data_IF_667124923325
#
_entry.id   IF_667124923325
#
_cell.length_a   1.000
_cell.length_b   1.000
_cell.length_c   1.000
_cell.angle_alpha   90.00
_cell.angle_beta   90.00
_cell.angle_gamma   90.00
#
_symmetry.space_group_name_H-M   'P 1'
#
loop_
_entity.id
_entity.type
_entity.pdbx_description
1 polymer ?
#
# COMPACT_ATOMS: atom_id res chain seq x y z
N UNK A 1 -54.62 -15.41 -23.83
CA UNK A 1 -53.89 -14.31 -23.65
C UNK A 1 -53.22 -13.59 -22.23
N UNK A 2 -53.48 -13.38 -21.49
CA UNK A 2 -52.98 -12.99 -20.26
C UNK A 2 -51.55 -14.10 -19.87
N UNK A 3 -51.20 -14.80 -19.92
CA UNK A 3 -50.17 -15.86 -19.70
C UNK A 3 -48.99 -15.82 -20.62
N UNK A 4 -49.12 -15.17 -22.04
CA UNK A 4 -48.31 -14.70 -22.58
C UNK A 4 -47.57 -13.07 -22.45
N UNK A 5 -48.31 -12.78 -21.80
CA UNK A 5 -48.04 -11.28 -21.66
C UNK A 5 -46.97 -11.59 -20.50
N UNK A 6 -47.30 -12.30 -19.43
CA UNK A 6 -46.30 -12.25 -17.78
C UNK A 6 -44.93 -13.28 -18.45
N UNK A 7 -45.09 -14.16 -19.51
CA UNK A 7 -44.06 -14.54 -20.10
C UNK A 7 -43.04 -13.63 -20.76
N UNK A 8 -43.53 -12.47 -21.62
CA UNK A 8 -43.06 -11.30 -21.91
C UNK A 8 -42.57 -10.38 -20.60
N UNK A 9 -43.02 -10.36 -19.69
CA UNK A 9 -42.43 -9.60 -18.95
C UNK A 9 -41.20 -10.25 -17.68
N UNK A 10 -41.71 -11.41 -17.89
CA UNK A 10 -40.38 -12.43 -17.32
C UNK A 10 -39.39 -11.83 -18.46
N UNK A 11 -39.34 -12.35 -19.52
CA UNK A 11 -38.26 -11.89 -20.62
C UNK A 11 -37.67 -10.67 -20.63
N UNK A 12 -38.46 -9.72 -19.99
CA UNK A 12 -37.91 -8.33 -20.29
C UNK A 12 -37.15 -7.81 -18.99
N UNK A 13 -36.99 -8.18 -17.79
CA UNK A 13 -36.71 -8.05 -16.58
C UNK A 13 -34.92 -8.94 -16.86
N UNK A 14 -35.11 -10.29 -17.90
CA UNK A 14 -33.41 -10.78 -17.26
C UNK A 14 -32.51 -9.71 -18.31
N UNK A 15 -33.39 -9.16 -19.59
CA UNK A 15 -32.06 -8.52 -19.72
C UNK A 15 -31.69 -7.18 -19.47
N UNK A 16 -32.71 -6.49 -18.06
CA UNK A 16 -32.02 -5.49 -17.56
C UNK A 16 -30.46 -5.92 -16.29
N UNK A 17 -30.43 -7.04 -16.37
CA UNK A 17 -29.34 -7.42 -15.75
C UNK A 17 -28.04 -7.42 -15.85
N UNK A 18 -27.84 -6.80 -17.25
CA UNK A 18 -26.48 -7.24 -18.34
C UNK A 18 -25.56 -5.79 -18.18
N UNK A 19 -25.60 -4.93 -17.06
CA UNK A 19 -25.06 -3.97 -17.26
C UNK A 19 -23.97 -3.52 -16.03
N UNK A 20 -23.65 -4.46 -15.43
CA UNK A 20 -22.28 -3.62 -14.71
C UNK A 20 -21.13 -4.58 -15.31
N UNK A 21 -20.40 -4.19 -16.33
CA UNK A 21 -18.98 -4.25 -16.58
C UNK A 21 -18.49 -3.31 -16.08
N UNK A 22 -17.68 -3.88 -14.49
CA UNK A 22 -16.54 -2.96 -14.40
C UNK A 22 -15.52 -3.33 -15.12
N UNK A 23 -15.40 -2.43 -16.23
CA UNK A 23 -14.10 -1.92 -16.81
C UNK A 23 -12.79 -1.78 -15.52
N UNK A 24 -12.28 -2.59 -15.07
CA UNK A 24 -11.22 -2.50 -14.40
C UNK A 24 -10.01 -1.80 -15.30
N UNK A 25 -9.69 -0.91 -15.51
CA UNK A 25 -8.12 -0.46 -16.43
C UNK A 25 -7.48 -0.59 -15.07
N UNK A 26 -7.11 -1.91 -15.50
CA UNK A 26 -5.69 -2.53 -14.74
C UNK A 26 -4.56 -1.81 -14.93
N UNK A 27 -4.53 -0.49 -15.13
CA UNK A 27 -3.22 0.32 -15.46
C UNK A 27 -2.41 0.80 -14.02
N UNK A 28 -3.36 0.47 -12.89
CA UNK A 28 -2.59 0.72 -11.02
C UNK A 28 -1.32 -0.21 -10.85
N UNK A 29 -0.84 -1.04 -11.62
CA UNK A 29 0.17 -1.71 -11.05
C UNK A 29 1.19 -1.11 -10.64
N UNK A 30 1.28 -1.29 -9.11
CA UNK A 30 2.18 -0.54 -7.99
C UNK A 30 3.79 -1.06 -8.50
N UNK A 31 4.21 -0.27 -8.92
CA UNK A 31 5.81 -0.33 -9.11
C UNK A 31 6.44 0.07 -7.90
N UNK A 32 7.12 -1.29 -7.46
CA UNK A 32 7.85 -0.68 -6.03
C UNK A 32 9.46 -0.82 -6.36
N UNK A 33 9.60 0.59 -6.99
CA UNK A 33 11.61 0.85 -7.26
C UNK A 33 12.00 1.47 -5.93
N UNK A 34 11.85 0.76 -4.71
CA UNK A 34 12.35 1.28 -3.38
C UNK A 34 12.55 2.33 -3.59
N UNK A 35 11.02 3.79 -3.74
CA UNK A 35 11.11 4.76 -3.62
C UNK A 35 9.94 5.36 -2.87
N UNK A 36 9.76 6.40 -2.34
CA UNK A 36 8.26 6.67 -1.42
C UNK A 36 7.39 7.72 -2.25
N UNK A 37 6.17 6.59 -2.15
CA UNK A 37 4.91 7.39 -3.35
C UNK A 37 3.71 7.89 -2.47
N UNK A 38 3.70 8.83 -2.82
CA UNK A 38 2.43 10.00 -2.11
C UNK A 38 1.30 9.71 -2.88
N UNK A 39 0.26 8.58 -2.33
CA UNK A 39 -0.73 8.55 -3.24
C UNK A 39 -2.23 7.29 -2.14
N UNK A 40 -3.06 8.46 -1.64
CA UNK A 40 -4.57 8.11 -0.97
C UNK A 40 -4.83 6.86 -1.69
N UNK A 41 -5.03 6.27 -2.44
CA UNK A 41 -5.20 5.52 -3.62
C UNK A 41 -4.53 4.05 -3.48
N UNK A 42 -3.14 4.35 -3.70
CA UNK A 42 -2.50 3.10 -3.02
C UNK A 42 -2.15 2.49 -2.09
N UNK A 43 -2.10 4.20 -0.86
CA UNK A 43 -2.02 3.80 0.80
C UNK A 43 -3.27 2.48 0.72
N UNK A 44 -4.58 3.28 0.14
CA UNK A 44 -5.95 2.21 0.71
C UNK A 44 -5.92 0.53 -0.27
N UNK A 45 -5.43 0.67 -1.07
CA UNK A 45 -5.90 -0.23 -2.17
C UNK A 45 -4.59 -1.09 -2.86
N UNK A 46 -3.42 -0.56 -2.34
CA UNK A 46 -2.23 -1.36 -2.42
C UNK A 46 -2.08 -2.81 -1.70
N UNK A 47 -2.31 -4.21 -2.21
CA UNK A 47 -2.30 -5.38 -1.85
C UNK A 47 -0.71 -5.90 -1.61
N UNK A 48 -0.49 -6.95 -0.63
CA UNK A 48 1.00 -7.16 -0.04
C UNK A 48 1.04 -8.20 0.68
N UNK A 49 2.36 -8.65 0.71
CA UNK A 49 2.63 -9.92 1.31
C UNK A 49 2.48 -9.73 2.47
N UNK A 50 2.36 -10.34 3.52
CA UNK A 50 2.85 -10.80 4.99
C UNK A 50 4.04 -10.47 5.48
N UNK A 51 4.92 -9.80 6.60
CA UNK A 51 6.13 -9.95 6.27
C UNK A 51 6.19 -9.34 7.93
N UNK A 52 7.56 -9.57 8.55
CA UNK A 52 7.70 -8.76 9.91
C UNK A 52 8.75 -7.97 10.07
N UNK A 53 8.97 -6.73 10.28
CA UNK A 53 9.68 -6.27 10.81
C UNK A 53 10.45 -5.88 11.90
N UNK A 54 11.44 -6.15 11.73
CA UNK A 54 12.48 -6.62 12.81
C UNK A 54 13.56 -4.95 13.42
N UNK A 55 13.68 -4.22 12.36
CA UNK A 55 14.01 -3.00 12.77
C UNK A 55 13.45 -2.17 11.87
N UNK A 56 13.47 -0.91 12.48
CA UNK A 56 12.99 0.70 11.67
C UNK A 56 13.50 1.80 12.35
N UNK A 57 14.38 2.61 11.38
CA UNK A 57 15.05 3.87 11.80
C UNK A 57 14.91 4.83 10.67
N UNK A 58 15.18 6.23 11.74
CA UNK A 58 15.50 7.35 10.51
C UNK A 58 16.63 7.75 10.73
N UNK A 59 17.80 8.02 9.65
CA UNK A 59 19.22 8.96 9.78
C UNK A 59 19.35 9.94 8.62
N UNK A 60 19.04 11.41 9.15
CA UNK A 60 18.78 11.97 8.28
C UNK A 60 17.21 11.68 7.64
N UNK A 61 17.76 12.08 6.24
CA UNK A 61 16.67 12.06 5.30
C UNK A 61 16.38 10.44 4.93
N UNK A 62 16.78 9.14 5.45
CA UNK A 62 16.65 8.12 4.99
C UNK A 62 15.97 7.03 6.03
N UNK A 63 15.10 6.50 5.73
CA UNK A 63 14.27 5.40 6.56
C UNK A 63 15.00 4.27 6.06
N UNK A 64 15.57 3.76 6.97
CA UNK A 64 15.95 1.96 6.75
C UNK A 64 14.74 1.25 7.55
N UNK A 65 14.87 0.24 6.85
CA UNK A 65 13.68 -0.92 7.44
C UNK A 65 14.33 -1.99 6.98
N UNK A 66 14.55 -3.20 8.14
CA UNK A 66 14.73 -4.61 8.29
C UNK A 66 13.61 -5.29 8.26
N UNK A 67 13.34 -6.13 7.32
CA UNK A 67 12.10 -6.92 7.72
C UNK A 67 12.84 -8.32 7.14
N UNK A 68 11.76 -9.19 7.60
CA UNK A 68 11.56 -10.86 7.07
C UNK A 68 10.58 -11.59 6.54
N UNK A 69 10.13 -12.34 5.68
CA UNK A 69 9.30 -13.31 5.20
C UNK A 69 9.41 -14.23 4.37
N UNK A 70 8.55 -14.90 4.04
CA UNK A 70 8.77 -16.30 3.37
C UNK A 70 9.04 -15.84 1.99
N UNK A 71 10.68 -16.77 1.29
CA UNK A 71 11.00 -16.24 0.13
C UNK A 71 12.26 -17.91 0.11
N UNK A 72 13.01 -17.35 -1.19
CA UNK A 72 13.40 -18.41 -1.81
C UNK A 72 14.81 -17.24 -1.55
N UNK A 73 15.30 -16.35 -1.66
CA UNK A 73 16.33 -15.69 -1.12
C UNK A 73 16.07 -14.15 -0.70
N UNK A 74 15.03 -14.04 -1.28
CA UNK A 74 14.39 -12.32 -1.47
C UNK A 74 15.24 -10.83 -2.31
N UNK A 75 16.05 -11.66 -3.45
CA UNK A 75 16.37 -10.57 -4.65
C UNK A 75 15.58 -10.58 -5.45
N UNK A 76 14.13 -10.77 -5.69
CA UNK A 76 12.98 -10.56 -6.29
C UNK A 76 12.05 -9.67 -5.50
N UNK A 77 12.52 -9.46 -4.25
CA UNK A 77 11.50 -8.70 -3.15
C UNK A 77 11.59 -6.94 -3.78
N UNK A 78 10.20 -6.44 -3.65
CA UNK A 78 10.59 -5.16 -3.86
C UNK A 78 9.25 -4.62 -2.89
N UNK A 79 9.64 -3.86 -1.82
CA UNK A 79 8.99 -3.10 -1.07
C UNK A 79 8.57 -1.73 -1.69
N UNK A 80 7.58 -1.03 -1.32
CA UNK A 80 7.18 0.11 -1.27
C UNK A 80 6.69 1.00 -0.20
N UNK A 81 7.33 2.02 -0.19
CA UNK A 81 7.08 2.84 1.36
C UNK A 81 5.68 4.27 0.85
N UNK A 82 4.61 3.21 1.45
CA UNK A 82 3.28 4.43 0.63
C UNK A 82 3.12 5.20 1.63
N UNK A 83 2.96 6.67 1.21
CA UNK A 83 2.16 7.71 2.19
C UNK A 83 1.05 8.00 1.69
N UNK A 84 0.03 8.17 2.46
CA UNK A 84 -1.66 8.24 2.21
C UNK A 84 -1.64 9.85 1.92
N UNK A 85 -0.89 10.92 1.69
CA UNK A 85 -0.85 11.91 1.13
C UNK A 85 -1.74 13.18 2.79
N UNK A 86 -2.30 12.51 3.51
CA UNK A 86 -2.85 13.17 4.20
C UNK A 86 -1.78 13.57 5.43
N UNK A 87 -2.11 15.45 6.20
CA UNK A 87 -0.73 15.67 6.97
C UNK A 87 -2.35 16.06 8.13
N UNK A 88 -2.24 15.55 8.91
CA UNK A 88 -2.50 15.66 10.59
C UNK A 88 -2.31 17.22 11.05
N UNK A 89 -3.33 18.02 11.56
CA UNK A 89 -2.93 18.80 11.99
C UNK A 89 -2.64 18.31 13.53
N UNK A 90 -1.78 18.83 14.10
CA UNK A 90 -0.87 18.54 15.46
C UNK A 90 0.61 19.59 15.43
N UNK A 91 1.45 19.53 16.69
CA UNK A 91 2.67 19.80 16.62
C UNK A 91 3.16 18.83 17.33
N UNK A 92 4.16 18.21 16.70
CA UNK A 92 4.59 18.48 15.31
C UNK A 92 2.97 17.47 14.27
N UNK A 93 3.41 17.78 12.98
CA UNK A 93 1.98 17.66 12.48
C UNK A 93 2.76 15.79 12.37
N UNK A 94 1.67 15.11 11.95
CA UNK A 94 1.84 13.52 11.46
C UNK A 94 1.25 13.12 10.15
N UNK A 95 1.80 12.09 9.93
CA UNK A 95 1.83 11.33 8.30
C UNK A 95 1.36 10.15 8.61
N UNK A 96 0.37 9.28 8.05
CA UNK A 96 0.27 7.78 7.77
C UNK A 96 0.79 7.78 6.73
N UNK A 97 1.55 6.51 7.05
CA UNK A 97 2.76 5.48 6.04
C UNK A 97 2.15 3.65 5.76
N UNK A 98 2.38 3.35 5.01
CA UNK A 98 2.54 1.73 5.35
C UNK A 98 3.66 0.84 4.30
N UNK A 99 4.03 0.01 4.50
CA UNK A 99 4.68 -1.04 3.72
C UNK A 99 4.13 -1.71 2.88
N UNK A 100 4.53 -1.85 1.68
CA UNK A 100 3.66 -2.92 0.54
C UNK A 100 5.02 -3.98 0.93
N UNK A 101 5.01 -5.40 0.44
CA UNK A 101 5.70 -6.06 0.23
C UNK A 101 5.51 -6.79 -1.07
N UNK A 102 6.03 -7.12 -2.61
CA UNK A 102 5.67 -7.67 -3.14
C UNK A 102 6.96 -8.48 -3.54
N UNK A 103 5.79 -9.98 -3.73
CA UNK A 103 7.21 -10.85 -3.35
C UNK A 103 6.75 -12.50 -4.16
N UNK A 104 7.64 -12.53 -5.66
CA UNK A 104 6.80 -13.70 -6.21
C UNK A 104 7.54 -14.94 -6.65
N UNK A 105 8.06 -15.10 -5.20
CA UNK A 105 8.95 -16.30 -4.95
C UNK A 105 8.16 -17.24 -4.29
N UNK A 106 8.09 -18.69 -4.29
CA UNK A 106 7.50 -20.28 -4.23
C UNK A 106 8.14 -20.41 -3.04
N UNK A 107 9.06 -20.21 -2.87
CA UNK A 107 9.70 -21.13 -1.48
C UNK A 107 9.32 -20.37 0.30
N UNK A 108 9.53 -21.37 0.56
CA UNK A 108 8.97 -21.57 1.98
C UNK A 108 10.40 -20.80 3.21
N UNK A 109 11.44 -20.76 2.58
CA UNK A 109 13.02 -20.02 3.65
C UNK A 109 11.80 -19.00 4.13
N UNK A 110 12.74 -18.59 5.23
CA UNK A 110 12.73 -17.42 6.26
C UNK A 110 13.85 -16.49 5.68
N UNK A 111 13.52 -15.67 4.99
CA UNK A 111 14.68 -14.83 4.54
C UNK A 111 14.79 -13.27 4.95
N UNK A 112 15.43 -13.00 5.51
CA UNK A 112 15.56 -10.97 5.97
C UNK A 112 16.19 -10.43 4.69
N UNK A 113 15.60 -9.65 4.42
CA UNK A 113 15.98 -8.13 3.33
C UNK A 113 16.25 -6.63 4.42
N UNK A 114 16.92 -5.86 3.87
CA UNK A 114 17.39 -4.09 4.64
C UNK A 114 16.32 -3.43 3.40
N UNK A 115 16.38 -2.53 3.41
CA UNK A 115 15.70 -1.13 2.11
C UNK A 115 15.48 -0.37 2.84
N UNK A 116 15.86 1.13 2.17
CA UNK A 116 15.92 2.19 1.87
C UNK A 116 15.12 3.44 1.76
N UNK A 117 14.96 4.28 2.06
CA UNK A 117 13.71 5.33 1.06
C UNK A 117 14.48 6.48 1.61
N UNK A 118 14.70 7.35 0.73
CA UNK A 118 14.88 8.54 1.11
C UNK A 118 13.46 9.52 0.96
N UNK A 119 13.38 9.88 2.43
CA UNK A 119 11.72 10.47 2.99
C UNK A 119 11.94 11.99 2.69
N UNK A 120 12.56 12.85 2.15
CA UNK A 120 12.96 13.86 2.31
C UNK A 120 11.19 14.71 1.64
N UNK A 121 10.63 14.43 0.89
CA UNK A 121 9.32 14.37 0.20
C UNK A 121 8.14 14.31 2.02
N UNK A 122 8.93 13.93 3.15
CA UNK A 122 8.16 13.70 4.14
C UNK A 122 7.87 15.19 5.13
N UNK A 123 8.68 15.83 4.80
CA UNK A 123 9.34 17.01 5.34
C UNK A 123 7.73 17.99 4.95
N UNK A 124 7.58 19.09 6.33
CA UNK A 124 6.12 19.89 6.31
C UNK A 124 6.99 21.27 6.55
N UNK A 125 6.05 22.33 6.90
CA UNK A 125 6.56 23.59 6.74
C UNK A 125 6.68 23.78 8.47
N UNK A 126 6.84 22.72 9.24
CA UNK A 126 7.57 22.57 10.80
C UNK A 126 8.87 21.95 10.72
N UNK A 127 10.03 21.95 11.68
CA UNK A 127 10.70 21.30 11.76
C UNK A 127 11.04 19.63 11.94
N UNK A 128 9.94 18.92 12.09
CA UNK A 128 9.81 17.54 12.58
C UNK A 128 8.15 17.06 12.41
N UNK A 129 8.49 15.58 11.77
CA UNK A 129 7.07 15.34 11.53
C UNK A 129 6.93 13.63 12.42
N UNK A 130 5.75 13.19 12.80
CA UNK A 130 5.80 12.21 13.19
C UNK A 130 4.82 11.17 12.08
N UNK A 131 5.61 10.09 11.96
CA UNK A 131 5.34 9.26 11.01
C UNK A 131 5.17 7.81 11.90
N UNK A 132 3.88 7.63 11.59
CA UNK A 132 3.18 6.50 11.56
C UNK A 132 3.04 5.29 10.92
N UNK A 133 3.35 4.33 11.15
CA UNK A 133 3.05 3.13 10.21
C UNK A 133 2.09 2.02 10.11
N UNK A 134 1.15 1.42 9.15
CA UNK A 134 0.48 0.78 9.58
C UNK A 134 1.07 -0.32 9.27
N UNK A 135 0.31 -1.46 10.28
CA UNK A 135 1.09 -2.77 11.12
C UNK A 135 2.27 -2.77 12.12
N UNK A 136 2.76 -1.48 12.05
CA UNK A 136 3.79 -1.33 13.60
C UNK A 136 3.31 -0.58 14.59
N UNK A 137 3.36 -1.00 15.80
CA UNK A 137 3.23 -0.33 16.75
C UNK A 137 3.65 1.04 17.68
N UNK A 138 4.56 1.16 17.09
CA UNK A 138 5.18 2.75 17.56
C UNK A 138 5.38 3.52 16.31
N UNK A 139 5.61 4.60 16.38
CA UNK A 139 6.11 6.22 15.38
C UNK A 139 6.89 6.47 15.88
N UNK A 140 7.71 6.84 14.56
CA UNK A 140 8.81 7.75 14.18
C UNK A 140 8.40 9.08 14.36
N UNK A 141 9.42 9.92 15.48
CA UNK A 141 9.97 11.16 14.94
C UNK A 141 10.97 11.70 13.88
N UNK A 142 10.51 12.22 12.97
CA UNK A 142 11.81 12.49 12.05
C UNK A 142 11.91 14.04 12.08
N UNK A 143 13.28 14.20 12.70
CA UNK A 143 13.65 15.81 12.13
C UNK A 143 14.34 15.81 11.33
N UNK A 144 14.46 17.22 10.63
CA UNK A 144 15.32 17.42 9.53
C UNK A 144 15.56 19.36 9.64
#
# INVERSE_FOLDING_TARGET
MKRNVILAHLFLISILLGIVSCKNDDDNALNCNNELLISSFQYSNADGQMFEINDLGIEGDILTIQLSSGGCNGDSWQLCLIDSGAIMESFPPQRQLRFVLRNNENCLAYITRSYSFNISDLQTETNSVVLHFNGYNDSLLYEY
#
